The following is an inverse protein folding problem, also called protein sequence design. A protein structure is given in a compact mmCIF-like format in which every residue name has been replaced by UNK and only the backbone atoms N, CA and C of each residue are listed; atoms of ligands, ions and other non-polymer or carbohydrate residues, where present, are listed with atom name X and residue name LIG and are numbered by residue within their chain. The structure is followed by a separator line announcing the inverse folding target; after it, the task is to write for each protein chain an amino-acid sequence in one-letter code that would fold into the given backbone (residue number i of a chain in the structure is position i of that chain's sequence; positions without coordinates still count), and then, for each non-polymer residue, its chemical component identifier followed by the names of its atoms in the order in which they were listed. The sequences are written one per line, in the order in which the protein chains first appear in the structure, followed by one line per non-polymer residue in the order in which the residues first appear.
data_IF_929546340736
#
_entry.id   IF_929546340736
#
_cell.length_a   1.000
_cell.length_b   1.000
_cell.length_c   1.000
_cell.angle_alpha   90.00
_cell.angle_beta   90.00
_cell.angle_gamma   90.00
#
_symmetry.space_group_name_H-M   'P 1'
#
loop_
_entity.id
_entity.type
_entity.pdbx_description
1 polymer ?
#
# COMPACT_ATOMS: atom_id res chain seq x y z
N UNK A 1 -18.58 1.13 -1.28
CA UNK A 1 -18.61 0.96 -2.27
C UNK A 1 -17.05 0.53 -2.39
N UNK A 2 -17.26 -0.68 -2.99
CA UNK A 2 -15.60 -1.69 -3.40
C UNK A 2 -15.10 -0.95 -4.78
N UNK A 3 -14.12 -1.38 -4.75
CA UNK A 3 -13.43 -0.68 -6.34
C UNK A 3 -13.55 -1.73 -7.82
N UNK A 4 -14.38 -2.28 -7.62
CA UNK A 4 -15.17 -3.16 -8.59
C UNK A 4 -16.30 -2.46 -8.70
N UNK A 5 -16.87 -1.49 -9.16
CA UNK A 5 -18.22 -1.04 -10.17
C UNK A 5 -17.85 -0.55 -11.33
N UNK A 6 -17.37 -0.86 -12.24
CA UNK A 6 -17.55 -0.84 -13.88
C UNK A 6 -17.81 -2.26 -14.43
N UNK A 7 -18.89 -2.71 -14.79
CA UNK A 7 -19.38 -3.69 -15.73
C UNK A 7 -19.69 -4.43 -14.90
N UNK A 8 -21.48 -4.86 -14.68
CA UNK A 8 -21.94 -6.12 -14.60
C UNK A 8 -21.81 -7.21 -15.83
N UNK A 9 -21.16 -8.22 -15.05
CA UNK A 9 -21.06 -9.80 -15.54
C UNK A 9 -19.65 -10.22 -16.24
N UNK A 10 -18.89 -9.16 -15.01
CA UNK A 10 -17.15 -10.11 -15.73
C UNK A 10 -16.79 -10.00 -14.39
N UNK A 11 -15.66 -10.74 -13.67
CA UNK A 11 -14.82 -11.10 -13.01
C UNK A 11 -14.18 -9.14 -13.07
N UNK A 12 -14.11 -8.58 -11.65
CA UNK A 12 -13.62 -7.62 -11.84
C UNK A 12 -12.39 -7.47 -12.19
N UNK A 13 -11.97 -6.82 -13.35
CA UNK A 13 -10.40 -6.70 -13.77
C UNK A 13 -9.79 -5.84 -12.69
N UNK A 14 -8.46 -6.72 -12.92
CA UNK A 14 -7.35 -6.45 -11.81
C UNK A 14 -6.81 -4.70 -11.76
N UNK A 15 -7.04 -4.07 -10.66
CA UNK A 15 -6.54 -2.79 -11.11
C UNK A 15 -5.33 -2.55 -10.83
N UNK A 16 -4.52 -1.47 -11.28
CA UNK A 16 -3.15 -0.91 -11.65
C UNK A 16 -3.12 0.23 -12.05
N UNK A 17 -3.00 1.27 -10.96
CA UNK A 17 -2.55 2.31 -11.98
C UNK A 17 -1.75 3.44 -11.63
N UNK A 18 -0.84 4.38 -12.05
CA UNK A 18 -0.39 5.42 -11.41
C UNK A 18 -1.60 6.60 -11.71
N UNK A 19 -1.32 7.70 -10.53
CA UNK A 19 -2.40 8.37 -9.90
C UNK A 19 -2.15 9.36 -10.75
N UNK A 20 -2.93 9.59 -11.43
CA UNK A 20 -3.13 11.34 -12.00
C UNK A 20 -3.93 12.20 -10.79
N UNK A 21 -3.28 13.86 -10.85
CA UNK A 21 -4.24 14.76 -10.16
C UNK A 21 -5.34 14.51 -9.61
N UNK A 22 -6.26 14.30 -11.12
CA UNK A 22 -7.98 14.03 -10.70
C UNK A 22 -8.24 12.73 -10.21
N UNK A 23 -7.89 11.81 -10.56
CA UNK A 23 -7.71 10.27 -9.53
C UNK A 23 -7.27 10.85 -8.05
N UNK A 24 -6.38 11.42 -8.16
CA UNK A 24 -5.99 11.54 -6.83
C UNK A 24 -7.49 12.68 -5.86
N UNK A 25 -7.82 13.47 -6.55
CA UNK A 25 -8.81 14.03 -5.86
C UNK A 25 -9.51 13.48 -5.83
N UNK A 26 -9.99 12.48 -6.61
CA UNK A 26 -11.45 11.83 -6.28
C UNK A 26 -10.36 10.92 -5.19
N UNK A 27 -9.89 9.83 -5.15
CA UNK A 27 -9.85 9.00 -4.38
C UNK A 27 -9.41 9.84 -2.51
N UNK A 28 -8.92 11.04 -2.45
CA UNK A 28 -8.94 11.61 -1.34
C UNK A 28 -10.84 12.28 -0.71
N UNK A 29 -11.21 12.24 -1.58
CA UNK A 29 -12.60 12.96 -1.01
C UNK A 29 -13.43 11.65 -0.92
N UNK A 30 -13.11 10.46 -1.72
CA UNK A 30 -13.83 8.95 -1.52
C UNK A 30 -13.38 8.29 0.18
N UNK A 31 -11.80 8.12 0.05
CA UNK A 31 -11.51 7.88 2.09
C UNK A 31 -12.14 9.26 2.81
N UNK A 32 -12.19 9.84 2.65
CA UNK A 32 -12.86 11.18 4.03
C UNK A 32 -14.08 10.31 3.66
N UNK A 33 -14.82 10.48 2.90
CA UNK A 33 -16.55 10.27 3.08
C UNK A 33 -16.44 8.23 3.71
N UNK A 34 -15.36 7.96 3.44
CA UNK A 34 -15.47 6.46 3.97
C UNK A 34 -14.67 6.24 5.26
N UNK A 35 -14.47 7.41 5.93
CA UNK A 35 -13.96 7.09 7.22
C UNK A 35 -12.63 6.43 7.58
N UNK A 36 -11.54 6.63 5.71
CA UNK A 36 -10.58 5.90 5.09
C UNK A 36 -9.59 7.55 5.33
N UNK A 37 -9.71 8.28 6.01
CA UNK A 37 -9.68 9.86 6.20
C UNK A 37 -7.51 10.03 6.07
N UNK A 38 -7.37 8.74 6.92
CA UNK A 38 -5.95 8.26 7.48
C UNK A 38 -4.93 7.85 6.34
N UNK A 39 -5.68 7.65 5.28
CA UNK A 39 -4.95 7.53 4.17
C UNK A 39 -4.46 8.98 3.35
N UNK A 40 -5.26 10.00 3.51
CA UNK A 40 -5.34 11.47 3.19
C UNK A 40 -4.20 11.91 2.79
N UNK A 41 -3.08 11.85 3.58
CA UNK A 41 -1.52 12.71 3.81
C UNK A 41 -0.79 12.25 2.76
N UNK A 42 -0.56 10.87 2.43
CA UNK A 42 0.12 10.13 1.07
C UNK A 42 -0.50 10.78 -0.15
N UNK A 43 -1.70 11.14 -0.28
CA UNK A 43 -2.07 11.21 -1.46
C UNK A 43 -2.11 12.89 -1.82
N UNK A 44 -2.08 13.57 -0.66
CA UNK A 44 -2.11 14.94 -0.41
C UNK A 44 -0.41 15.42 -1.15
N UNK A 45 0.64 14.88 -0.34
CA UNK A 45 2.07 14.79 -1.17
C UNK A 45 1.96 14.30 -2.41
N UNK A 46 0.87 13.25 -3.11
CA UNK A 46 0.90 13.15 -4.49
C UNK A 46 0.34 14.41 -5.40
N UNK A 47 -0.48 14.81 -4.31
CA UNK A 47 -1.28 16.30 -5.37
C UNK A 47 -0.41 17.55 -5.56
N UNK A 48 0.99 17.29 -4.40
CA UNK A 48 1.42 18.38 -4.13
C UNK A 48 2.54 18.32 -4.78
N UNK A 49 3.17 17.28 -5.69
CA UNK A 49 3.80 16.80 -6.48
C UNK A 49 4.91 16.22 -6.03
N UNK A 50 4.91 15.42 -4.62
CA UNK A 50 5.95 15.52 -3.66
C UNK A 50 6.62 14.08 -4.07
N UNK A 51 5.05 13.34 -4.23
CA UNK A 51 5.97 11.85 -4.84
C UNK A 51 4.88 11.66 -5.85
N UNK A 52 5.05 10.36 -6.35
CA UNK A 52 4.45 9.92 -7.18
C UNK A 52 3.94 8.19 -6.89
N UNK A 53 2.57 7.96 -6.81
CA UNK A 53 1.80 7.05 -5.87
C UNK A 53 1.46 5.86 -7.57
N UNK A 54 2.09 4.71 -7.41
CA UNK A 54 1.12 3.74 -8.29
C UNK A 54 0.53 2.68 -7.12
N UNK A 55 -0.80 2.03 -7.66
CA UNK A 55 -1.09 1.56 -6.47
C UNK A 55 -1.79 -0.21 -7.54
N UNK A 56 -0.98 -1.54 -7.00
CA UNK A 56 -1.91 -2.20 -7.44
C UNK A 56 -2.61 -3.37 -6.46
N UNK A 57 -4.04 -3.96 -7.45
CA UNK A 57 -4.77 -5.07 -6.69
C UNK A 57 -4.14 -6.38 -6.91
N UNK A 58 -4.58 -7.60 -6.48
CA UNK A 58 -4.22 -9.10 -6.94
C UNK A 58 -4.43 -8.63 -8.45
N UNK A 59 -3.70 -9.66 -9.44
CA UNK A 59 -3.63 -9.75 -10.52
C UNK A 59 -3.15 -8.70 -11.15
N UNK A 60 -3.01 -7.11 -10.70
CA UNK A 60 -2.57 -6.48 -11.39
C UNK A 60 -1.06 -6.29 -11.87
N UNK A 61 -0.91 -4.90 -12.92
CA UNK A 61 0.07 -4.65 -13.48
C UNK A 61 0.24 -3.19 -13.43
N UNK A 62 1.86 -2.25 -12.62
CA UNK A 62 2.13 -1.03 -12.98
C UNK A 62 2.79 -1.21 -14.46
N UNK A 63 2.30 -0.37 -15.49
CA UNK A 63 3.42 -0.12 -16.08
C UNK A 63 4.44 0.17 -16.32
N UNK A 64 5.78 -0.13 -17.10
CA UNK A 64 6.72 -0.25 -16.97
C UNK A 64 7.72 1.23 -16.35
N UNK A 65 7.33 2.11 -17.28
CA UNK A 65 7.56 3.53 -17.05
C UNK A 65 8.04 4.18 -15.64
N UNK A 66 7.02 3.32 -14.77
CA UNK A 66 6.33 3.28 -13.30
C UNK A 66 8.59 3.12 -12.90
N UNK A 67 8.62 2.54 -13.19
CA UNK A 67 10.07 1.53 -12.67
C UNK A 67 11.50 2.45 -12.88
N UNK A 68 11.11 2.87 -14.16
CA UNK A 68 12.26 3.62 -14.77
C UNK A 68 12.81 4.60 -13.76
N UNK A 69 14.15 4.67 -13.09
CA UNK A 69 14.89 5.00 -12.53
C UNK A 69 15.03 7.00 -12.91
N UNK A 70 15.36 7.48 -11.65
CA UNK A 70 14.90 9.04 -12.25
C UNK A 70 13.45 9.59 -11.68
N UNK A 71 13.73 10.63 -12.02
CA UNK A 71 12.49 11.61 -11.79
C UNK A 71 12.24 11.99 -10.36
N UNK A 72 10.97 11.80 -10.00
CA UNK A 72 10.20 12.30 -8.83
C UNK A 72 10.29 11.19 -7.84
N UNK A 73 10.32 11.30 -6.01
CA UNK A 73 10.37 10.01 -5.46
C UNK A 73 9.55 9.50 -5.77
N UNK A 74 9.31 8.18 -5.44
CA UNK A 74 8.18 7.05 -6.33
C UNK A 74 7.38 6.50 -4.93
N UNK A 75 5.97 5.94 -4.50
CA UNK A 75 5.39 4.82 -3.47
C UNK A 75 4.79 3.89 -4.51
N UNK A 76 5.16 2.54 -4.66
CA UNK A 76 4.51 1.82 -5.11
C UNK A 76 3.78 0.91 -4.06
N UNK A 77 2.75 0.57 -3.87
CA UNK A 77 1.11 0.31 -3.14
C UNK A 77 0.90 -1.39 -3.24
N UNK A 78 1.32 -1.99 -3.02
CA UNK A 78 0.31 -3.65 -3.13
C UNK A 78 -0.72 -3.64 -1.89
N UNK A 79 -2.10 -3.19 -2.76
CA UNK A 79 -3.40 -3.17 -2.14
C UNK A 79 -3.25 -4.66 -1.59
N UNK A 80 -3.38 -5.31 -0.94
CA UNK A 80 -3.24 -7.09 -0.29
C UNK A 80 -4.50 -6.68 1.06
N UNK A 81 -4.47 -5.82 1.28
CA UNK A 81 -5.54 -6.01 2.70
C UNK A 81 -7.08 -6.60 2.47
N UNK A 82 -7.35 -7.70 2.80
CA UNK A 82 -8.95 -7.81 2.57
C UNK A 82 -9.39 -7.37 3.56
N UNK A 83 -10.76 -6.42 3.70
CA UNK A 83 -11.68 -5.73 4.34
C UNK A 83 -12.31 -6.87 4.80
N UNK A 84 -12.66 -7.79 4.16
CA UNK A 84 -13.86 -8.78 4.34
C UNK A 84 -13.34 -10.07 4.74
N UNK A 85 -13.21 -10.36 5.91
CA UNK A 85 -12.78 -11.90 6.69
C UNK A 85 -13.11 -12.98 5.81
N UNK A 86 -14.57 -12.99 5.56
CA UNK A 86 -14.93 -14.09 4.61
C UNK A 86 -14.28 -14.49 3.11
N UNK A 87 -13.30 -13.55 3.05
CA UNK A 87 -12.66 -14.42 1.97
C UNK A 87 -10.98 -14.36 2.17
N UNK A 88 -10.45 -15.33 1.36
CA UNK A 88 -9.32 -15.98 1.38
C UNK A 88 -8.24 -14.67 1.74
N UNK A 89 -7.08 -14.98 2.74
CA UNK A 89 -6.38 -13.78 2.44
C UNK A 89 -5.15 -13.81 0.89
N UNK A 90 -4.55 -12.60 0.97
CA UNK A 90 -3.99 -12.74 -0.34
C UNK A 90 -3.01 -12.62 -0.19
N UNK A 91 -2.34 -13.86 -1.32
CA UNK A 91 -0.63 -14.32 -1.00
C UNK A 91 0.04 -13.67 -1.50
N UNK A 92 1.29 -13.34 -1.58
CA UNK A 92 2.72 -12.78 -2.60
C UNK A 92 2.66 -13.31 -4.08
N UNK A 93 2.26 -14.88 -4.20
CA UNK A 93 1.75 -15.65 -5.40
C UNK A 93 0.88 -14.52 -6.32
N UNK A 94 -0.10 -13.90 -5.44
CA UNK A 94 -1.20 -13.43 -6.07
C UNK A 94 -0.81 -11.92 -7.15
N UNK A 95 0.20 -11.59 -6.96
CA UNK A 95 1.03 -10.44 -7.12
C UNK A 95 1.82 -10.62 -8.39
N UNK A 96 1.64 -10.44 -9.58
CA UNK A 96 2.71 -11.29 -10.67
C UNK A 96 3.62 -10.33 -10.61
N UNK A 97 3.59 -9.04 -10.30
CA UNK A 97 5.03 -8.03 -10.47
C UNK A 97 5.38 -7.90 -8.55
N UNK A 98 5.34 -8.73 -8.11
CA UNK A 98 5.55 -8.53 -6.78
C UNK A 98 7.41 -8.51 -6.52
N UNK A 99 7.38 -9.43 -7.52
CA UNK A 99 9.08 -9.38 -7.75
C UNK A 99 9.89 -8.32 -8.05
N UNK A 100 9.24 -7.95 -9.39
CA UNK A 100 10.03 -6.76 -9.95
C UNK A 100 9.60 -5.25 -9.15
N UNK A 101 8.48 -5.36 -8.37
CA UNK A 101 8.32 -4.28 -6.98
C UNK A 101 9.47 -4.03 -6.28
N UNK A 102 9.80 -5.31 -5.79
CA UNK A 102 10.88 -5.66 -4.68
C UNK A 102 12.19 -5.38 -5.13
N UNK A 103 12.60 -5.87 -6.37
CA UNK A 103 13.66 -5.34 -6.97
C UNK A 103 14.04 -4.13 -7.60
N UNK A 104 12.61 -3.51 -7.64
CA UNK A 104 12.99 -2.01 -8.06
C UNK A 104 13.14 -1.06 -6.68
N UNK A 105 12.62 -1.11 -5.50
CA UNK A 105 12.51 -0.98 -4.21
C UNK A 105 13.90 -0.57 -3.81
N UNK A 106 13.79 0.28 -3.24
CA UNK A 106 15.29 1.10 -2.44
C UNK A 106 14.97 0.72 -1.36
N UNK A 107 13.46 0.81 -0.80
CA UNK A 107 12.81 0.68 0.77
C UNK A 107 11.91 -0.31 0.71
N UNK A 108 11.42 -0.99 1.48
CA UNK A 108 10.18 -1.81 1.43
C UNK A 108 9.47 -1.62 3.13
N UNK A 109 8.31 -0.96 2.77
CA UNK A 109 7.64 -1.44 4.52
C UNK A 109 6.37 -2.62 4.35
N UNK A 110 6.22 -3.29 5.14
CA UNK A 110 5.41 -4.15 5.32
C UNK A 110 3.98 -3.72 6.21
N UNK A 111 2.91 -2.76 5.68
CA UNK A 111 2.33 -2.85 6.80
C UNK A 111 0.98 -3.95 6.85
N UNK A 112 0.77 -4.35 8.30
CA UNK A 112 0.03 -4.93 8.62
C UNK A 112 -0.71 -4.87 9.79
N UNK A 113 -1.07 -3.75 9.88
CA UNK A 113 -1.52 -2.96 10.98
C UNK A 113 -3.13 -2.17 10.83
N UNK A 114 -3.60 -1.73 11.53
CA UNK A 114 -4.32 -0.14 11.60
C UNK A 114 -4.06 1.19 10.86
N UNK A 115 -4.32 1.57 9.97
CA UNK A 115 -4.58 2.86 9.18
C UNK A 115 -4.23 3.71 10.28
N UNK A 116 -2.77 4.66 10.17
CA UNK A 116 -3.23 6.12 11.00
C UNK A 116 -2.09 6.98 10.66
N UNK A 117 -2.99 8.35 10.64
CA UNK A 117 -2.43 9.24 9.51
C UNK A 117 -1.02 9.41 9.56
N UNK A 118 -0.19 9.59 10.81
CA UNK A 118 1.26 9.03 11.01
C UNK A 118 2.09 8.10 9.98
N UNK A 119 1.18 6.84 9.63
CA UNK A 119 1.99 5.73 8.42
C UNK A 119 1.87 6.25 7.33
N UNK A 120 0.62 6.79 6.51
CA UNK A 120 0.62 7.67 5.58
C UNK A 120 1.40 8.66 5.13
N UNK A 121 1.32 9.72 6.00
CA UNK A 121 2.72 10.61 6.02
C UNK A 121 3.89 10.17 6.13
N UNK A 122 4.56 8.84 7.06
CA UNK A 122 5.74 8.45 6.99
C UNK A 122 5.90 7.81 5.67
N UNK A 123 4.90 7.32 4.39
CA UNK A 123 5.50 6.43 3.20
C UNK A 123 5.92 7.71 2.21
N UNK A 124 5.54 8.69 2.63
CA UNK A 124 5.44 9.99 1.39
C UNK A 124 7.49 10.26 1.84
N UNK A 125 7.06 10.58 3.51
CA UNK A 125 8.74 11.04 3.55
C UNK A 125 9.45 10.08 3.51
N UNK A 126 9.23 8.88 3.48
CA UNK A 126 10.37 8.01 3.38
C UNK A 126 10.79 7.46 2.35
N UNK A 127 9.65 8.12 0.82
CA UNK A 127 10.00 7.98 0.08
C UNK A 127 11.23 8.93 -0.82
N UNK A 128 10.84 9.76 -0.05
CA UNK A 128 11.52 11.57 -0.50
C UNK A 128 13.19 11.09 0.06
N UNK A 129 13.02 10.43 1.14
CA UNK A 129 14.49 9.99 1.61
C UNK A 129 15.10 9.32 0.93
N UNK A 130 14.87 8.09 0.49
CA UNK A 130 15.07 7.16 -0.41
C UNK A 130 14.99 6.76 -1.72
N UNK A 131 13.94 7.88 -2.40
CA UNK A 131 13.86 7.90 -3.76
C UNK A 131 12.53 6.77 -4.70
N UNK A 132 12.51 5.65 -3.48
CA UNK A 132 11.70 4.19 -4.12
C UNK A 132 11.38 3.54 -3.35
N UNK A 133 10.14 3.77 -2.48
CA UNK A 133 9.63 3.07 -1.64
C UNK A 133 8.47 1.86 -2.02
N UNK A 134 8.56 0.80 -1.81
CA UNK A 134 7.59 -0.37 -1.87
C UNK A 134 6.63 -0.63 -0.37
N UNK A 135 5.25 -0.28 -0.93
CA UNK A 135 4.67 -0.31 0.45
C UNK A 135 3.37 -1.65 0.37
N UNK A 136 3.43 -2.40 1.36
CA UNK A 136 2.93 -3.83 1.27
C UNK A 136 1.95 -3.53 2.42
N UNK A 137 0.85 -2.76 1.66
CA UNK A 137 -0.59 -3.35 2.42
C UNK A 137 -1.30 -4.60 2.52
N UNK A 138 -1.31 -4.89 3.93
CA UNK A 138 -1.79 -6.55 3.75
C UNK A 138 -2.51 -7.10 5.42
N UNK A 139 -3.24 -8.04 5.57
CA UNK A 139 -3.74 -8.17 6.41
C UNK A 139 -2.70 -8.55 7.38
N UNK A 140 -3.22 -9.09 8.44
CA UNK A 140 -2.26 -9.18 9.69
C UNK A 140 -1.84 -10.86 9.18
N UNK A 141 -2.87 -11.83 8.96
CA UNK A 141 -2.69 -13.09 8.20
C UNK A 141 -1.95 -13.52 7.48
N UNK A 142 -1.71 -12.57 6.86
CA UNK A 142 -0.76 -12.67 5.57
C UNK A 142 1.10 -11.66 5.58
N UNK A 143 0.94 -11.96 6.74
CA UNK A 143 2.17 -10.01 7.05
C UNK A 143 3.46 -11.74 7.09
N UNK A 144 3.85 -12.84 7.44
CA UNK A 144 4.35 -13.94 7.84
C UNK A 144 5.21 -14.04 6.23
N UNK A 145 4.11 -14.34 5.33
CA UNK A 145 3.68 -14.86 3.84
C UNK A 145 5.18 -13.60 3.37
N UNK A 146 4.43 -12.48 3.11
CA UNK A 146 5.30 -11.06 2.74
C UNK A 146 6.61 -10.90 3.39
N UNK A 147 6.42 -11.15 4.78
CA UNK A 147 8.24 -11.17 5.12
C UNK A 147 9.18 -12.34 4.89
N UNK A 148 8.51 -13.38 4.67
CA UNK A 148 9.50 -14.15 3.98
C UNK A 148 10.49 -14.16 2.63
N UNK A 149 9.06 -12.97 2.22
CA UNK A 149 9.69 -12.65 0.38
C UNK A 149 10.52 -11.53 0.15
N UNK A 150 10.58 -10.65 1.85
CA UNK A 150 11.08 -9.86 1.60
C UNK A 150 12.51 -9.89 2.30
N UNK A 151 12.29 -10.81 3.18
CA UNK A 151 14.14 -11.37 3.21
C UNK A 151 14.63 -12.39 2.72
N UNK A 152 14.00 -13.44 2.17
CA UNK A 152 14.66 -13.70 0.69
C UNK A 152 15.29 -12.46 0.05
N UNK A 153 14.48 -11.68 -0.72
CA UNK A 153 14.98 -10.39 -1.74
C UNK A 153 16.09 -9.77 -1.11
N UNK A 154 16.15 -9.39 0.25
CA UNK A 154 16.94 -8.45 0.99
C UNK A 154 18.66 -9.57 0.70
N UNK A 155 18.36 -10.84 1.43
CA UNK A 155 19.06 -11.61 1.40
C UNK A 155 20.18 -11.90 0.07
N UNK A 156 19.20 -11.69 -1.10
CA UNK A 156 19.69 -11.90 -2.53
C UNK A 156 20.20 -10.82 -3.01
N UNK A 157 20.07 -9.86 -2.37
CA UNK A 157 20.74 -8.52 -2.85
C UNK A 157 22.32 -8.37 -2.02
N UNK A 158 22.31 -8.43 -0.75
CA UNK A 158 23.60 -8.61 -0.06
C UNK A 158 25.02 -9.45 -0.66
N UNK A 159 26.01 -9.35 -1.01
CA UNK A 159 26.48 -7.86 -0.17
C UNK A 159 26.48 -6.39 -0.96
N UNK A 160 25.97 -6.55 -2.71
CA UNK A 160 25.88 -5.70 -3.73
C UNK A 160 25.33 -4.37 -3.54
N UNK A 161 23.80 -4.70 -3.20
CA UNK A 161 22.91 -3.62 -3.27
C UNK A 161 21.76 -3.65 -1.94
N UNK A 162 21.85 -3.36 -1.02
CA UNK A 162 21.03 -3.61 -0.06
C UNK A 162 20.04 -2.93 -0.20
N UNK A 163 18.92 -3.27 0.75
CA UNK A 163 17.82 -2.53 0.59
C UNK A 163 17.84 -1.70 2.22
N UNK A 164 17.75 -0.47 1.55
CA UNK A 164 18.28 0.89 2.84
C UNK A 164 17.68 0.79 4.13
N UNK A 165 16.28 0.01 3.66
CA UNK A 165 15.27 -0.20 4.96
C UNK A 165 14.32 -1.11 4.73
N UNK A 166 13.86 -1.72 6.09
CA UNK A 166 12.69 -2.62 5.96
C UNK A 166 11.64 -2.32 7.14
N UNK A 167 11.00 -1.41 7.25
CA UNK A 167 9.94 -0.90 8.29
C UNK A 167 9.13 -2.77 8.39
N UNK A 168 9.61 -3.14 9.48
CA UNK A 168 8.84 -4.42 9.71
C UNK A 168 7.85 -4.00 10.64
N UNK A 169 6.48 -4.20 9.85
CA UNK A 169 4.89 -4.55 10.86
C UNK A 169 5.05 -4.10 12.28
N UNK A 170 4.45 -2.89 12.37
CA UNK A 170 3.60 -2.57 14.02
C UNK A 170 2.85 -2.95 14.19
N UNK A 171 3.35 -4.52 14.31
CA UNK A 171 2.18 -4.82 14.87
C UNK A 171 2.81 -4.44 16.98
N UNK A 172 1.41 -4.19 17.44
CA UNK A 172 1.95 -4.80 19.21
C UNK A 172 1.72 -5.69 18.96
N UNK A 173 2.77 -6.66 19.41
CA UNK A 173 2.40 -8.52 20.14
C UNK A 173 1.24 -8.06 21.11
N UNK A 174 -0.04 -8.60 20.58
CA UNK A 174 -0.71 -8.42 21.49
C UNK A 174 -2.11 -7.64 21.36
N UNK A 175 -2.89 -7.48 20.52
CA UNK A 175 -3.62 -6.78 20.23
C UNK A 175 -4.60 -7.05 19.06
N UNK A 176 -5.91 -8.20 19.01
CA UNK A 176 -6.72 -7.64 18.18
C UNK A 176 -7.32 -6.41 17.76
N UNK A 177 -7.33 -6.02 16.68
CA UNK A 177 -8.69 -4.44 16.42
C UNK A 177 -10.02 -5.23 17.12
N UNK A 178 -10.20 -3.83 17.85
CA UNK A 178 -11.31 -3.29 18.11
C UNK A 178 -11.55 -2.03 17.48
N UNK A 179 -11.84 -1.46 16.28
CA UNK A 179 -12.84 0.02 16.21
C UNK A 179 -13.94 -0.38 16.40
N UNK A 180 -14.63 0.01 18.07
CA UNK A 180 -15.87 0.43 18.24
C UNK A 180 -15.93 1.29 17.71
N UNK A 181 -17.92 1.77 17.19
CA UNK A 181 -18.21 2.95 16.33
C UNK A 181 -18.26 4.00 17.97
N UNK A 182 -17.53 4.92 17.06
CA UNK A 182 -17.94 6.32 17.84
C UNK A 182 -19.57 6.51 18.42
N UNK A 183 -19.57 5.70 19.72
CA UNK A 183 -20.62 5.82 20.57
C UNK A 183 -21.11 7.28 20.15
N UNK A 184 -21.90 8.02 19.33
CA UNK A 184 -22.93 8.92 19.57
C UNK A 184 -23.18 9.35 21.14
N UNK A 185 -22.53 10.77 21.81
CA UNK A 185 -23.41 11.27 22.48
C UNK A 185 -24.39 11.25 22.49
N UNK A 186 -25.21 10.77 23.35
CA UNK A 186 -26.73 10.50 23.45
C UNK A 186 -26.60 11.47 24.74
N UNK A 187 -26.88 12.71 24.47
CA UNK A 187 -27.09 13.48 25.60
C UNK A 187 -28.44 13.28 26.25
N UNK A 188 -28.35 13.27 27.59
CA UNK A 188 -29.35 13.12 28.32
C UNK A 188 -28.95 14.41 29.65
#
# INVERSE_FOLDING_TARGET
MRFNEFGKGSSPKPFAAVLSPAQITRIIQILQDTGHGYQVPLYRAALASEVTVGVVAAGGRLPNEFFWPGGKPKVAIIAGDDVDPSKPRRLPSEFPQAQKMLEWAASVCIHATGGAEMHYAGFAMAAQICGRLLVIETGTAAEDDWTAVVTAERKRREPGNPLLGAVISARPRGGFHPAPPAAAEAAE
#
